data_IF_111308417272
#
_entry.id   IF_111308417272
#
_cell.length_a   1.000
_cell.length_b   1.000
_cell.length_c   1.000
_cell.angle_alpha   90.00
_cell.angle_beta   90.00
_cell.angle_gamma   90.00
#
_symmetry.space_group_name_H-M   'P 1'
#
loop_
_entity.id
_entity.type
_entity.pdbx_description
1 polymer ?
#
# COMPACT_ATOMS: atom_id res chain seq x y z
N UNK A 1 19.29 -8.40 -12.35
CA UNK A 1 18.28 -8.22 -11.22
C UNK A 1 17.20 -9.04 -11.20
N UNK A 2 16.86 -10.24 -9.81
CA UNK A 2 15.99 -10.97 -10.18
C UNK A 2 14.61 -10.45 -9.80
N UNK A 3 14.26 -9.98 -8.70
CA UNK A 3 12.85 -9.02 -8.56
C UNK A 3 12.12 -8.06 -9.75
N UNK A 4 10.72 -8.41 -9.34
CA UNK A 4 9.96 -6.98 -10.41
C UNK A 4 9.60 -6.31 -9.51
N UNK A 5 10.53 -5.64 -9.60
CA UNK A 5 10.47 -3.77 -8.93
C UNK A 5 10.48 -2.82 -9.54
N UNK A 6 10.01 -1.67 -9.62
CA UNK A 6 11.00 -0.13 -10.36
C UNK A 6 12.30 0.24 -9.35
N UNK A 7 12.03 0.84 -8.46
CA UNK A 7 12.98 1.82 -7.64
C UNK A 7 12.94 1.01 -6.40
N UNK A 8 14.17 0.89 -6.11
CA UNK A 8 13.98 -0.11 -4.38
C UNK A 8 13.35 1.25 -3.66
N UNK A 9 13.60 2.14 -3.73
CA UNK A 9 13.18 3.41 -2.78
C UNK A 9 11.79 3.53 -2.73
N UNK A 10 11.06 3.15 -3.73
CA UNK A 10 9.68 3.41 -4.27
C UNK A 10 9.15 2.04 -3.76
N UNK A 11 9.39 0.70 -3.48
CA UNK A 11 9.20 -0.27 -3.46
C UNK A 11 7.54 -0.37 -2.60
N UNK A 12 7.81 0.38 -1.58
CA UNK A 12 6.81 0.18 -0.31
C UNK A 12 5.76 1.09 -0.54
N UNK A 13 6.00 2.09 -1.30
CA UNK A 13 4.77 3.18 -1.91
C UNK A 13 4.06 2.16 -2.50
N UNK A 14 4.75 1.91 -3.88
CA UNK A 14 3.84 1.13 -4.77
C UNK A 14 2.99 -0.15 -4.63
N UNK A 15 3.65 -0.65 -3.54
CA UNK A 15 2.84 -1.83 -2.85
C UNK A 15 1.99 -1.78 -2.24
N UNK A 16 1.61 -0.48 -1.55
CA UNK A 16 0.60 -0.30 -0.57
C UNK A 16 0.26 0.43 -1.63
N UNK A 17 0.62 1.50 -1.99
CA UNK A 17 -0.69 1.86 -3.28
C UNK A 17 -1.61 0.73 -4.01
N UNK A 18 -1.16 -0.28 -4.46
CA UNK A 18 -1.54 -1.22 -5.20
C UNK A 18 -2.22 -2.24 -4.52
N UNK A 19 -1.86 -2.12 -3.46
CA UNK A 19 -2.92 -2.75 -2.61
C UNK A 19 -4.08 -2.75 -1.66
N UNK A 20 -4.25 -0.90 -1.91
CA UNK A 20 -5.56 -0.46 -1.25
C UNK A 20 -6.36 -0.31 -2.75
N UNK A 21 -5.61 0.16 -3.81
CA UNK A 21 -6.34 -0.43 -5.38
C UNK A 21 -7.03 -1.40 -5.69
N UNK A 22 -6.18 -2.85 -5.46
CA UNK A 22 -6.99 -4.13 -5.44
C UNK A 22 -8.12 -4.41 -4.16
N UNK A 23 -8.10 -3.91 -2.86
CA UNK A 23 -9.15 -3.92 -1.79
C UNK A 23 -9.96 -2.32 -1.47
N UNK A 24 -10.05 -1.67 -2.54
CA UNK A 24 -11.23 -0.44 -1.98
C UNK A 24 -11.81 -0.37 -1.10
N UNK A 25 -12.48 -1.75 -0.94
CA UNK A 25 -13.86 -1.88 -0.17
C UNK A 25 -13.44 -2.24 1.76
N UNK A 26 -11.88 -3.12 1.59
CA UNK A 26 -11.71 -3.63 2.64
C UNK A 26 -10.75 -2.52 3.60
N UNK A 27 -9.66 -2.07 2.92
CA UNK A 27 -8.75 -1.62 3.65
C UNK A 27 -8.50 0.23 2.67
N UNK A 28 -7.74 1.06 3.81
CA UNK A 28 -7.54 2.34 3.67
C UNK A 28 -6.10 2.85 4.33
N UNK A 29 -4.98 3.31 3.80
CA UNK A 29 -3.86 3.70 4.04
C UNK A 29 -4.18 4.97 4.97
N UNK A 30 -3.16 5.28 6.34
CA UNK A 30 -3.22 6.34 6.73
C UNK A 30 -2.40 7.09 6.25
N UNK A 31 -2.53 8.62 5.94
CA UNK A 31 -1.85 9.73 5.57
C UNK A 31 -0.88 9.95 6.29
N UNK A 32 -0.56 10.14 7.40
CA UNK A 32 1.21 10.26 8.34
C UNK A 32 2.05 9.36 8.20
N UNK A 33 1.56 7.90 7.53
CA UNK A 33 2.23 6.61 8.36
C UNK A 33 2.28 5.57 7.25
N UNK A 34 3.14 4.67 6.91
CA UNK A 34 2.99 3.29 6.13
C UNK A 34 2.20 2.37 6.52
N UNK A 35 0.85 2.61 6.84
CA UNK A 35 -0.02 1.77 7.83
C UNK A 35 -1.43 1.62 7.17
N UNK A 36 -1.55 0.33 6.59
CA UNK A 36 -2.83 0.14 6.23
C UNK A 36 -4.04 -0.58 7.21
N UNK A 37 -5.09 0.31 7.98
CA UNK A 37 -6.27 -0.13 8.71
C UNK A 37 -7.53 -0.70 7.87
N UNK A 38 -8.36 -1.48 8.23
CA UNK A 38 -9.94 -1.12 8.09
C UNK A 38 -10.34 -0.95 7.44
N UNK A 39 -10.99 -0.34 7.04
CA UNK A 39 -11.92 0.65 6.28
C UNK A 39 -12.90 1.26 7.40
N UNK A 40 -13.62 -0.25 8.11
CA UNK A 40 -14.01 0.17 8.52
C UNK A 40 -13.56 0.39 10.51
N UNK A 41 -12.24 0.64 10.67
CA UNK A 41 -11.68 0.74 11.53
C UNK A 41 -11.72 2.58 12.48
N UNK A 42 -11.83 2.71 13.70
CA UNK A 42 -11.94 4.10 14.13
C UNK A 42 -11.31 4.93 14.13
#
# INVERSE_FOLDING_TARGET
MKKFINRPENLIEEMLEGFVKAHPDKVRRLETERVLVRKDAP
#
